data_IF_325342617293
#
_entry.id   IF_325342617293
#
_cell.length_a   1.000
_cell.length_b   1.000
_cell.length_c   1.000
_cell.angle_alpha   90.00
_cell.angle_beta   90.00
_cell.angle_gamma   90.00
#
_symmetry.space_group_name_H-M   'P 1'
#
loop_
_entity.id
_entity.type
_entity.pdbx_description
1 polymer ?
#
# COMPACT_ATOMS: atom_id res chain seq x y z
N UNK A 1 -1.76 -7.16 -3.10
CA UNK A 1 -2.83 -6.35 -2.26
C UNK A 1 -2.19 -6.15 -1.21
N UNK A 2 -1.78 -7.65 -0.68
CA UNK A 2 -0.71 -7.14 1.01
C UNK A 2 0.03 -6.37 1.19
N UNK A 3 0.86 -6.36 0.00
CA UNK A 3 2.42 -5.67 -0.43
C UNK A 3 1.99 -3.80 -0.36
N UNK A 4 0.35 -3.76 -0.85
CA UNK A 4 0.83 -2.40 -1.18
C UNK A 4 -0.54 -1.55 0.01
N UNK A 5 -0.80 -2.25 0.96
CA UNK A 5 -1.12 -1.92 2.29
C UNK A 5 -0.34 -2.08 3.33
N UNK A 6 0.54 -2.61 3.59
CA UNK A 6 1.63 -3.14 4.30
C UNK A 6 2.44 -1.65 3.95
N UNK A 7 3.44 -1.69 2.28
CA UNK A 7 4.07 -0.42 2.41
C UNK A 7 3.48 0.75 2.61
N UNK A 8 2.13 1.25 2.28
CA UNK A 8 1.35 2.68 2.68
C UNK A 8 1.43 2.22 4.17
N UNK A 9 0.91 1.64 4.99
CA UNK A 9 1.02 1.72 6.33
C UNK A 9 1.89 1.92 7.41
N UNK A 10 3.55 1.66 6.45
CA UNK A 10 4.76 1.60 6.78
C UNK A 10 5.03 3.31 6.90
N UNK A 11 4.80 3.17 5.49
CA UNK A 11 5.04 4.62 5.41
C UNK A 11 4.62 6.23 6.00
N UNK A 12 2.87 5.73 6.02
CA UNK A 12 2.00 6.71 6.92
C UNK A 12 2.30 6.44 8.44
N UNK A 13 3.08 5.11 9.07
CA UNK A 13 3.26 5.48 10.26
C UNK A 13 4.30 5.94 10.62
N UNK A 14 5.63 5.66 9.63
CA UNK A 14 6.80 7.05 10.30
C UNK A 14 6.34 8.40 10.22
N UNK A 15 5.65 8.55 9.18
CA UNK A 15 4.86 10.21 8.90
C UNK A 15 4.27 10.39 9.92
N UNK A 16 3.31 9.70 11.54
CA UNK A 16 2.46 9.98 11.87
C UNK A 16 4.05 10.07 13.09
N UNK A 17 4.72 9.37 13.31
CA UNK A 17 5.46 9.04 14.43
C UNK A 17 6.53 10.51 14.31
N UNK A 18 6.84 10.89 13.29
CA UNK A 18 7.26 12.01 13.01
C UNK A 18 6.61 13.48 13.12
N UNK A 19 5.47 13.74 13.57
CA UNK A 19 4.63 14.95 13.94
C UNK A 19 3.40 14.81 12.48
N UNK A 20 4.30 14.38 11.35
CA UNK A 20 2.78 14.79 10.35
C UNK A 20 1.26 14.94 10.50
N UNK A 21 0.44 15.22 10.50
CA UNK A 21 -0.53 15.38 10.46
C UNK A 21 -1.51 14.23 9.39
N UNK A 22 -2.79 13.15 10.23
CA UNK A 22 -3.42 12.00 9.37
C UNK A 22 -3.41 12.88 8.06
N UNK A 23 -3.64 13.98 7.67
CA UNK A 23 -4.26 14.10 6.66
C UNK A 23 -2.94 14.31 5.49
N UNK A 24 -1.40 15.33 5.95
CA UNK A 24 -0.41 15.02 5.34
C UNK A 24 -0.06 14.03 5.30
N UNK A 25 0.31 13.16 6.00
CA UNK A 25 0.44 11.51 5.93
C UNK A 25 -0.24 10.39 5.12
N UNK A 26 -1.30 11.24 4.69
CA UNK A 26 -2.23 10.23 3.85
C UNK A 26 -1.77 10.93 2.60
N UNK A 27 -1.77 12.21 2.32
CA UNK A 27 -1.62 12.90 1.05
C UNK A 27 -0.16 12.33 1.09
N UNK A 28 0.92 12.02 1.20
CA UNK A 28 2.36 12.13 0.90
C UNK A 28 2.33 10.18 0.96
N UNK A 29 1.50 9.71 0.94
CA UNK A 29 1.44 7.58 0.91
C UNK A 29 0.39 7.87 -0.28
N UNK A 30 -1.14 7.66 0.15
CA UNK A 30 -1.80 6.90 -0.61
C UNK A 30 -2.24 7.87 -1.69
N UNK A 31 -2.51 9.18 -1.28
CA UNK A 31 -3.13 9.98 -2.35
C UNK A 31 -1.63 10.53 -3.27
N UNK A 32 -0.91 10.97 -3.19
CA UNK A 32 0.37 10.86 -4.00
C UNK A 32 0.58 9.20 -5.28
N UNK A 33 0.51 7.87 -4.74
CA UNK A 33 0.54 6.96 -5.33
C UNK A 33 -0.27 6.86 -5.66
N UNK A 34 -1.83 6.83 -5.26
CA UNK A 34 -2.43 6.41 -6.48
C UNK A 34 -3.57 7.15 -7.24
N UNK A 35 -3.16 8.92 -6.75
CA UNK A 35 -3.52 9.88 -7.72
C UNK A 35 -2.75 10.70 -9.09
N UNK A 36 -1.31 10.25 -8.36
CA UNK A 36 -0.38 11.03 -9.60
C UNK A 36 0.63 9.56 -10.03
N UNK A 37 1.36 9.20 -9.17
CA UNK A 37 2.59 8.10 -9.14
C UNK A 37 2.15 7.30 -10.45
N UNK A 38 1.14 6.09 -9.69
CA UNK A 38 0.88 5.12 -10.79
C UNK A 38 -0.07 5.43 -11.75
N UNK A 39 -0.45 6.54 -12.18
CA UNK A 39 -1.48 6.86 -13.82
C UNK A 39 -0.22 7.30 -14.32
N UNK A 40 0.70 7.72 -14.40
CA UNK A 40 2.53 8.31 -14.78
C UNK A 40 2.74 6.89 -15.21
N UNK A 41 3.68 6.16 -13.75
CA UNK A 41 3.96 5.02 -14.44
C UNK A 41 3.13 3.99 -15.67
N UNK A 42 1.80 3.91 -15.44
CA UNK A 42 0.38 3.12 -16.28
C UNK A 42 1.29 3.98 -17.69
N UNK A 43 0.81 5.53 -18.15
CA UNK A 43 0.76 5.73 -19.39
C UNK A 43 2.15 5.50 -19.57
N UNK A 44 3.24 6.01 -18.92
CA UNK A 44 4.82 6.37 -19.47
C UNK A 44 5.61 5.26 -19.28
N UNK A 45 5.58 4.59 -18.19
CA UNK A 45 6.40 3.79 -17.87
C UNK A 45 7.49 4.14 -16.32
N UNK A 46 7.88 3.67 -15.86
CA UNK A 46 8.82 3.94 -13.95
C UNK A 46 9.77 4.59 -14.83
N UNK A 47 10.61 4.06 -15.87
CA UNK A 47 11.74 5.34 -16.50
C UNK A 47 11.76 6.47 -17.07
N UNK A 48 10.48 6.92 -17.58
CA UNK A 48 10.13 7.82 -17.64
C UNK A 48 9.35 9.00 -16.78
N UNK A 49 9.01 7.95 -16.08
CA UNK A 49 8.35 9.22 -14.09
C UNK A 49 9.95 9.68 -13.47
N UNK A 50 10.79 8.33 -13.66
CA UNK A 50 12.50 9.19 -12.86
C UNK A 50 12.79 10.57 -13.93
N UNK A 51 13.19 9.89 -15.42
CA UNK A 51 13.45 11.34 -15.73
C UNK A 51 12.66 12.56 -15.58
N UNK A 52 11.48 12.44 -15.13
CA UNK A 52 10.62 13.73 -15.22
C UNK A 52 10.24 14.30 -14.12
N UNK A 53 11.05 13.44 -13.07
CA UNK A 53 10.72 14.23 -11.64
C UNK A 53 11.94 14.89 -11.09
N UNK A 54 11.72 15.51 -9.70
CA UNK A 54 12.43 16.72 -8.94
C UNK A 54 14.01 16.46 -8.98
N UNK A 55 14.89 16.61 -9.23
CA UNK A 55 16.48 16.04 -8.94
C UNK A 55 16.50 15.29 -7.52
N UNK A 56 15.81 15.70 -6.49
CA UNK A 56 15.51 15.05 -5.27
C UNK A 56 15.14 14.30 -5.26
N UNK A 57 13.36 14.13 -5.79
CA UNK A 57 12.38 12.51 -6.30
C UNK A 57 13.31 11.45 -6.98
N UNK A 58 14.01 12.33 -8.05
CA UNK A 58 15.10 11.13 -8.86
C UNK A 58 16.10 10.37 -7.74
N UNK A 59 16.86 11.51 -7.36
CA UNK A 59 17.92 11.10 -6.73
C UNK A 59 17.60 10.02 -5.23
N UNK A 60 16.12 10.63 -4.67
CA UNK A 60 15.82 9.69 -3.37
C UNK A 60 15.45 8.31 -3.72
N UNK A 61 14.37 8.23 -5.13
CA UNK A 61 14.28 6.72 -5.79
C UNK A 61 15.30 6.32 -6.45
N UNK A 62 15.91 6.44 -6.85
CA UNK A 62 17.98 5.64 -7.35
C UNK A 62 18.50 5.10 -5.89
N UNK A 63 18.47 6.06 -5.05
CA UNK A 63 19.14 5.17 -3.72
C UNK A 63 18.68 4.35 -2.78
N UNK A 64 17.22 4.63 -2.94
CA UNK A 64 16.48 3.58 -2.34
C UNK A 64 15.39 2.73 -2.78
N UNK A 65 15.48 2.15 -4.15
CA UNK A 65 14.75 1.26 -4.57
C UNK A 65 15.68 0.03 -4.50
N UNK A 66 16.56 -0.14 -4.64
CA UNK A 66 17.49 -1.05 -4.40
C UNK A 66 17.12 -1.85 -3.19
N UNK A 67 16.96 -0.51 -1.92
CA UNK A 67 17.20 -1.15 -0.37
C UNK A 67 15.22 -1.88 -0.22
N UNK A 68 14.33 -1.11 -0.99
CA UNK A 68 12.83 -1.73 -0.90
C UNK A 68 12.63 -3.01 -1.34
N UNK A 69 13.45 -3.20 -3.23
CA UNK A 69 13.82 -4.46 -3.55
C UNK A 69 14.44 -5.88 -2.50
N UNK A 70 15.25 -5.46 -2.16
CA UNK A 70 15.74 -6.61 -1.39
C UNK A 70 15.25 -6.89 -0.13
N UNK A 71 14.91 -5.72 0.61
CA UNK A 71 13.29 -5.81 1.76
C UNK A 71 12.50 -6.55 1.31
N UNK A 72 12.08 -6.56 0.10
CA UNK A 72 10.91 -7.40 -0.30
C UNK A 72 11.06 -8.58 -0.99
N UNK A 73 11.99 -8.75 -1.59
CA UNK A 73 12.40 -9.92 -2.11
C UNK A 73 12.15 -11.23 -1.56
N UNK A 74 12.35 -11.34 -0.14
CA UNK A 74 12.51 -12.63 0.81
C UNK A 74 11.06 -12.57 0.84
N UNK A 75 10.15 -11.78 1.65
CA UNK A 75 8.26 -11.92 1.40
C UNK A 75 8.31 -12.70 -0.17
N UNK A 76 8.52 -12.14 -0.70
CA UNK A 76 7.72 -12.70 -2.27
C UNK A 76 8.53 -13.92 -2.69
N UNK A 77 9.57 -14.15 -2.32
CA UNK A 77 9.85 -15.67 -2.23
C UNK A 77 9.19 -16.69 -1.45
N UNK A 78 9.08 -16.36 -0.17
CA UNK A 78 8.15 -16.86 0.95
C UNK A 78 6.91 -17.27 0.05
N UNK A 79 6.44 -16.22 -0.35
CA UNK A 79 4.81 -15.43 -0.97
C UNK A 79 4.74 -16.87 -1.94
N UNK A 80 5.52 -16.51 -3.07
CA UNK A 80 5.32 -17.65 -4.47
C UNK A 80 5.79 -18.88 -4.00
N UNK A 81 6.34 -19.63 -3.24
CA UNK A 81 6.78 -20.99 -2.31
C UNK A 81 5.11 -21.72 -1.59
N UNK A 82 4.50 -20.45 -1.12
CA UNK A 82 3.52 -21.08 -0.23
C UNK A 82 2.49 -21.33 -1.63
N UNK A 83 2.24 -20.39 -2.30
CA UNK A 83 1.08 -20.73 -3.59
C UNK A 83 1.37 -21.81 -4.60
N UNK A 84 2.98 -22.11 -4.98
CA UNK A 84 3.04 -22.93 -5.81
C UNK A 84 2.81 -24.55 -5.02
N UNK A 85 3.18 -24.48 -3.84
CA UNK A 85 2.95 -25.63 -2.89
C UNK A 85 1.36 -26.19 -2.46
N UNK A 86 0.72 -25.05 -2.71
CA UNK A 86 -0.75 -25.42 -3.14
C UNK A 86 -1.27 -24.74 -0.80
N UNK A 87 0.08 -24.39 -0.77
CA UNK A 87 -0.54 -24.40 0.93
C UNK A 87 -1.34 -22.77 1.22
N UNK A 88 -1.40 -22.17 0.14
CA UNK A 88 -2.39 -20.37 0.42
C UNK A 88 -3.43 -21.29 -0.31
N UNK A 89 -3.74 -21.85 -0.92
CA UNK A 89 -5.44 -23.25 -1.34
C UNK A 89 -6.02 -23.46 -0.49
N UNK A 90 -4.98 -24.22 0.47
CA UNK A 90 -5.59 -25.42 1.50
C UNK A 90 -5.78 -23.87 3.01
N UNK A 91 -5.23 -23.25 2.93
CA UNK A 91 -5.62 -21.94 3.78
C UNK A 91 -6.85 -21.49 3.52
N UNK A 92 -7.00 -21.14 2.36
CA UNK A 92 -8.22 -20.31 1.71
C UNK A 92 -9.67 -21.76 1.86
N UNK A 93 -9.16 -22.93 1.93
CA UNK A 93 -10.27 -23.52 1.89
C UNK A 93 -10.88 -23.80 3.50
N UNK A 94 -10.14 -24.25 4.11
CA UNK A 94 -9.81 -24.46 5.30
C UNK A 94 -10.66 -23.15 5.71
N UNK A 95 -10.07 -21.91 5.79
CA UNK A 95 -10.76 -21.17 6.55
C UNK A 95 -12.28 -20.56 5.95
N UNK A 96 -12.54 -20.65 4.82
CA UNK A 96 -13.67 -20.81 3.84
C UNK A 96 -14.93 -22.06 4.91
N UNK A 97 -14.35 -23.26 5.07
CA UNK A 97 -15.15 -24.23 5.23
C UNK A 97 -15.81 -23.94 7.40
N UNK A 98 -15.16 -22.81 7.78
CA UNK A 98 -15.14 -22.54 9.51
C UNK A 98 -16.94 -21.34 8.68
N UNK A 99 -17.76 -22.25 10.05
CA UNK A 99 -19.17 -21.70 9.84
C UNK A 99 -18.70 -19.91 10.48
N UNK A 100 -18.41 -19.45 11.31
CA UNK A 100 -18.11 -18.24 11.65
C UNK A 100 -17.19 -17.56 10.48
N UNK A 101 -16.78 -18.10 9.29
CA UNK A 101 -15.81 -17.31 8.72
C UNK A 101 -15.91 -15.81 8.27
N UNK A 102 -17.71 -15.45 7.97
CA UNK A 102 -17.84 -14.36 7.55
C UNK A 102 -17.59 -13.14 9.14
N UNK A 103 -17.58 -13.77 9.84
CA UNK A 103 -17.72 -13.52 11.41
C UNK A 103 -16.32 -12.20 11.41
N UNK A 104 -15.45 -13.46 11.24
CA UNK A 104 -13.64 -13.52 11.29
C UNK A 104 -13.17 -12.37 10.39
N UNK A 105 -13.65 -12.72 8.96
CA UNK A 105 -13.36 -11.96 8.17
C UNK A 105 -13.75 -10.57 8.45
N UNK A 106 -15.18 -10.08 8.39
CA UNK A 106 -15.82 -8.70 9.16
C UNK A 106 -14.53 -8.11 9.93
N UNK A 107 -14.30 -8.81 11.09
CA UNK A 107 -13.86 -8.14 11.75
C UNK A 107 -12.35 -7.71 11.34
N UNK A 108 -11.88 -8.58 10.57
CA UNK A 108 -10.34 -7.99 10.10
C UNK A 108 -10.54 -6.86 8.86
N UNK A 109 -11.36 -6.97 7.80
CA UNK A 109 -12.04 -5.89 7.75
C UNK A 109 -12.32 -4.16 8.36
N UNK A 110 -12.71 -4.75 9.56
CA UNK A 110 -13.13 -3.64 10.05
C UNK A 110 -12.12 -2.87 11.19
N UNK A 111 -11.06 -3.95 11.48
CA UNK A 111 -9.83 -3.61 11.56
C UNK A 111 -9.11 -2.32 10.72
N UNK A 112 -9.12 -2.83 9.60
CA UNK A 112 -8.87 -1.84 8.31
C UNK A 112 -9.34 -0.52 8.09
N UNK A 113 -10.53 -1.04 8.04
CA UNK A 113 -11.15 -0.08 7.86
C UNK A 113 -11.83 1.40 8.58
N UNK A 114 -11.32 1.11 9.80
CA UNK A 114 -11.42 1.59 11.43
C UNK A 114 -9.90 2.40 11.99
N UNK A 115 -9.10 2.04 11.15
CA UNK A 115 -7.85 2.24 11.17
C UNK A 115 -7.86 3.93 10.87
N UNK A 116 -6.65 4.80 11.84
CA UNK A 116 -6.43 6.13 11.38
C UNK A 116 -6.00 7.00 9.85
N UNK A 117 -5.39 5.39 9.63
CA UNK A 117 -4.58 5.82 8.09
C UNK A 117 -6.42 6.00 6.58
N UNK A 118 -7.25 4.90 7.22
CA UNK A 118 -8.17 4.91 6.31
C UNK A 118 -9.39 5.44 6.21
N UNK A 119 -9.43 6.38 7.86
CA UNK A 119 -9.97 7.35 8.70
C UNK A 119 -9.95 8.41 7.82
N UNK A 120 -8.69 8.86 8.13
CA UNK A 120 -8.13 10.10 6.99
C UNK A 120 -8.11 10.15 5.59
N UNK A 121 -7.98 8.64 4.71
CA UNK A 121 -8.54 8.97 3.67
C UNK A 121 -10.15 8.98 3.15
N UNK A 122 -10.96 8.91 4.19
CA UNK A 122 -12.53 8.72 3.97
C UNK A 122 -12.34 10.07 3.82
N UNK A 123 -11.88 11.35 4.69
CA UNK A 123 -11.92 12.78 4.69
C UNK A 123 -11.25 13.23 3.19
N UNK A 124 -9.98 13.09 3.36
CA UNK A 124 -8.67 13.77 2.07
C UNK A 124 -9.76 13.58 0.78
N UNK A 125 -10.66 12.14 0.76
CA UNK A 125 -11.24 11.34 -0.68
C UNK A 125 -12.73 12.51 -1.01
N UNK A 126 -13.04 13.04 0.05
CA UNK A 126 -14.25 14.14 -0.12
C UNK A 126 -13.91 15.27 -0.51
N UNK A 127 -12.39 15.72 -0.47
CA UNK A 127 -12.06 17.22 -1.22
C UNK A 127 -11.37 16.90 -2.16
N UNK A 128 -11.81 15.55 -2.88
CA UNK A 128 -10.80 15.30 -4.34
C UNK A 128 -11.72 16.45 -5.62
N UNK A 129 -10.85 17.30 -6.27
CA UNK A 129 -11.36 17.89 -7.34
C UNK A 129 -12.72 17.55 -8.16
N UNK A 130 -12.86 16.58 -8.24
CA UNK A 130 -14.02 15.57 -9.26
C UNK A 130 -15.40 15.53 -8.51
N UNK A 131 -15.21 15.92 -7.01
CA UNK A 131 -16.36 15.76 -6.41
C UNK A 131 -16.77 17.03 -6.00
N UNK A 132 -16.40 18.52 -6.76
CA UNK A 132 -17.48 19.29 -7.00
C UNK A 132 -17.40 19.95 -8.41
#
# INVERSE_FOLDING_TARGET
MGALAGIMEAQYSVLRENGHSPSEAFNETVEELTESLIKLVSENGMDWMYANTSTTAQRGALDWRHKFRDAATPVFEELYNSVSTGNEAAIVIESNRQGNYREKLNEELSEIKNSELWQAGQQVRKLRPENN
#
